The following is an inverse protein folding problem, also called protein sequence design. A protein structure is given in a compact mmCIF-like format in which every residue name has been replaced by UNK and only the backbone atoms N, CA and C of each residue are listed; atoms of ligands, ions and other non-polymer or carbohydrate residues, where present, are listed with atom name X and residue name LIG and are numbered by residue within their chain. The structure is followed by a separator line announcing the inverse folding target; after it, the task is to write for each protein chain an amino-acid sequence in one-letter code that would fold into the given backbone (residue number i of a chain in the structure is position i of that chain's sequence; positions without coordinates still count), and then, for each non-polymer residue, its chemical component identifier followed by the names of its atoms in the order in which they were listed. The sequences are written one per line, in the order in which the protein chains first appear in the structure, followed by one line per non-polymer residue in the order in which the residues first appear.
data_IF_690558075737
#
_entry.id   IF_690558075737
#
_cell.length_a   1.000
_cell.length_b   1.000
_cell.length_c   1.000
_cell.angle_alpha   90.00
_cell.angle_beta   90.00
_cell.angle_gamma   90.00
#
_symmetry.space_group_name_H-M   'P 1'
#
loop_
_entity.id
_entity.type
_entity.pdbx_description
1 polymer ?
#
# COMPACT_ATOMS: atom_id res chain seq x y z
N UNK A 1 -8.37 -34.02 5.23
CA UNK A 1 -8.46 -32.75 4.74
C UNK A 1 -6.93 -31.98 4.49
N UNK A 2 -6.42 -31.46 3.56
CA UNK A 2 -4.56 -31.01 3.53
C UNK A 2 -5.18 -29.83 4.74
N UNK A 3 -4.14 -29.16 5.71
CA UNK A 3 -3.92 -27.80 6.00
C UNK A 3 -2.44 -27.04 6.19
N UNK A 4 -2.21 -26.36 5.30
CA UNK A 4 -1.34 -25.65 5.31
C UNK A 4 -0.60 -24.73 6.50
N UNK A 5 0.33 -25.14 7.26
CA UNK A 5 0.92 -24.43 8.44
C UNK A 5 0.99 -22.99 8.23
N UNK A 6 1.54 -22.65 7.00
CA UNK A 6 2.29 -21.25 6.89
C UNK A 6 1.12 -20.88 5.87
N UNK A 7 -0.45 -21.05 6.08
CA UNK A 7 -1.14 -20.94 5.61
C UNK A 7 -1.54 -18.81 5.63
N UNK A 8 -1.55 -18.38 7.39
CA UNK A 8 -1.50 -16.99 7.79
C UNK A 8 -0.07 -16.81 7.12
N UNK A 9 0.86 -16.68 6.67
CA UNK A 9 2.19 -16.00 6.40
C UNK A 9 2.08 -15.49 5.08
N UNK A 10 1.16 -16.91 4.30
CA UNK A 10 1.20 -16.93 2.83
C UNK A 10 0.30 -15.58 2.61
N UNK A 11 -1.14 -15.75 3.16
CA UNK A 11 -2.04 -14.52 3.43
C UNK A 11 -1.62 -13.01 3.55
N UNK A 12 -0.85 -12.83 4.74
CA UNK A 12 0.14 -11.63 4.96
C UNK A 12 0.66 -11.50 4.00
N UNK A 13 1.62 -12.07 3.64
CA UNK A 13 2.60 -11.92 2.27
C UNK A 13 1.63 -11.40 1.14
N UNK A 14 0.57 -12.09 0.81
CA UNK A 14 -0.24 -11.76 -0.28
C UNK A 14 -0.69 -10.22 -0.25
N UNK A 15 -0.82 -9.84 1.05
CA UNK A 15 -1.31 -8.61 1.41
C UNK A 15 -0.01 -7.58 1.53
N UNK A 16 0.66 -7.56 1.48
CA UNK A 16 1.92 -6.96 1.54
C UNK A 16 2.47 -6.42 -0.31
N UNK A 17 2.32 -7.65 -0.47
CA UNK A 17 2.76 -7.79 -2.35
C UNK A 17 1.72 -6.74 -2.85
N UNK A 18 0.27 -6.68 -2.26
CA UNK A 18 -0.91 -6.08 -3.06
C UNK A 18 -0.09 -4.25 -2.54
N UNK A 19 -0.25 -4.18 -1.20
CA UNK A 19 0.50 -2.67 -0.77
C UNK A 19 1.60 -2.42 -1.56
N UNK A 20 2.63 -3.01 -1.53
CA UNK A 20 4.05 -2.55 -2.59
C UNK A 20 3.68 -2.16 -3.73
N UNK A 21 2.89 -3.06 -4.14
CA UNK A 21 2.24 -3.04 -5.76
C UNK A 21 1.42 -1.61 -6.47
N UNK A 22 0.57 -1.19 -5.31
CA UNK A 22 -0.50 -0.02 -5.15
C UNK A 22 0.46 0.79 -4.98
N UNK A 23 1.70 1.39 -4.21
CA UNK A 23 2.71 2.44 -4.15
C UNK A 23 3.47 2.27 -5.35
N UNK A 24 3.73 1.56 -5.69
CA UNK A 24 4.82 1.49 -6.80
C UNK A 24 3.75 1.70 -8.05
N UNK A 25 2.55 1.78 -8.63
CA UNK A 25 1.64 2.16 -9.29
C UNK A 25 0.77 3.85 -9.23
N UNK A 26 1.26 3.84 -7.67
CA UNK A 26 1.06 5.54 -7.84
C UNK A 26 2.04 6.39 -8.19
N UNK A 27 3.55 6.10 -7.78
CA UNK A 27 4.83 6.46 -8.33
C UNK A 27 4.78 6.37 -9.87
N UNK A 28 4.42 5.60 -10.44
CA UNK A 28 4.29 5.62 -11.82
C UNK A 28 3.22 6.60 -12.54
N UNK A 29 1.80 6.54 -11.96
CA UNK A 29 1.36 7.58 -12.06
C UNK A 29 1.48 8.75 -12.38
N UNK A 30 2.10 9.03 -11.14
CA UNK A 30 2.62 10.39 -11.03
C UNK A 30 3.85 10.85 -12.02
N UNK A 31 4.67 9.58 -11.95
CA UNK A 31 5.98 10.00 -13.37
C UNK A 31 4.69 10.26 -15.05
N UNK A 32 3.88 9.58 -15.38
CA UNK A 32 2.86 9.68 -16.38
C UNK A 32 2.43 11.23 -16.77
N UNK A 33 2.04 11.47 -14.89
CA UNK A 33 1.64 12.70 -14.97
C UNK A 33 2.35 13.93 -15.17
N UNK A 34 3.59 13.69 -15.01
CA UNK A 34 4.50 14.92 -14.87
C UNK A 34 5.39 14.62 -16.56
N UNK A 35 5.23 13.89 -16.92
CA UNK A 35 5.85 13.43 -18.88
C UNK A 35 4.44 13.84 -19.65
N UNK A 36 3.32 13.73 -19.36
CA UNK A 36 2.21 14.45 -19.90
C UNK A 36 2.12 15.90 -20.23
N UNK A 37 2.54 16.42 -18.63
CA UNK A 37 2.83 17.76 -18.51
C UNK A 37 4.10 18.61 -19.24
N UNK A 38 5.33 17.80 -19.41
CA UNK A 38 6.08 17.76 -20.00
C UNK A 38 5.94 18.28 -21.94
N UNK A 39 5.30 17.06 -22.13
CA UNK A 39 4.96 17.05 -23.41
C UNK A 39 3.97 18.09 -24.44
N UNK A 40 2.81 18.63 -23.39
CA UNK A 40 2.16 19.28 -23.61
C UNK A 40 2.81 21.06 -23.35
N UNK A 41 3.98 21.03 -22.37
CA UNK A 41 4.34 22.40 -22.15
C UNK A 41 5.63 22.50 -23.66
N UNK A 42 6.17 21.55 -23.77
CA UNK A 42 6.98 21.54 -25.38
C UNK A 42 6.00 21.90 -26.48
N UNK A 43 4.90 21.07 -26.62
CA UNK A 43 4.12 21.68 -27.43
C UNK A 43 3.79 22.80 -27.89
N UNK A 44 3.76 23.37 -26.69
CA UNK A 44 2.98 25.33 -26.31
C UNK A 44 4.58 26.19 -26.95
N UNK A 45 5.76 25.61 -26.35
CA UNK A 45 6.78 26.11 -26.86
C UNK A 45 7.15 26.04 -28.25
N UNK A 46 6.87 24.82 -29.03
CA UNK A 46 7.15 24.65 -30.21
C UNK A 46 6.01 25.48 -31.07
N UNK A 47 5.04 25.79 -31.02
CA UNK A 47 4.28 26.44 -31.28
C UNK A 47 4.15 28.15 -31.14
N UNK A 48 4.57 28.05 -29.96
CA UNK A 48 5.15 29.87 -29.56
C UNK A 48 6.39 29.57 -30.89
N UNK A 49 7.58 28.85 -30.80
CA UNK A 49 8.50 29.17 -31.66
C UNK A 49 8.24 29.44 -33.53
N UNK A 50 7.06 28.58 -33.90
CA UNK A 50 6.57 28.43 -34.80
C UNK A 50 5.99 29.66 -35.39
N UNK A 51 5.21 30.31 -34.72
CA UNK A 51 4.67 31.50 -34.88
C UNK A 51 5.16 32.58 -34.81
N UNK A 52 6.08 32.99 -34.06
CA UNK A 52 7.77 33.41 -34.34
C UNK A 52 8.41 33.85 -35.11
N UNK A 53 8.82 32.36 -35.95
CA UNK A 53 9.29 32.20 -37.06
C UNK A 53 8.25 32.66 -38.55
N UNK A 54 7.24 32.80 -37.97
CA UNK A 54 6.25 33.11 -39.52
C UNK A 54 6.15 34.71 -39.03
N UNK A 55 6.27 35.02 -37.86
CA UNK A 55 5.98 36.84 -38.10
C UNK A 55 7.63 37.27 -38.18
N UNK A 56 8.79 36.55 -38.04
CA UNK A 56 9.91 36.79 -38.13
C UNK A 56 10.39 36.75 -40.02
N UNK A 57 9.56 35.66 -40.90
CA UNK A 57 9.66 35.43 -41.92
C UNK A 57 9.10 36.37 -42.74
N UNK A 58 7.81 36.86 -42.34
CA UNK A 58 6.69 37.91 -42.76
C UNK A 58 7.06 39.90 -42.87
N UNK A 59 8.40 39.46 -41.56
CA UNK A 59 8.97 40.86 -41.65
C UNK A 59 8.24 41.79 -40.56
N UNK A 60 7.24 41.21 -40.17
CA UNK A 60 6.23 41.81 -39.21
C UNK A 60 6.56 42.02 -37.61
N UNK A 61 7.71 41.50 -37.36
CA UNK A 61 8.25 40.70 -35.93
C UNK A 61 8.99 42.58 -35.29
N UNK A 62 8.25 42.88 -34.40
CA UNK A 62 8.54 43.67 -33.44
C UNK A 62 9.64 43.61 -32.75
N UNK A 63 10.95 44.10 -31.98
CA UNK A 63 11.61 43.64 -31.50
C UNK A 63 11.47 43.32 -29.26
N UNK A 64 9.92 44.57 -29.48
CA UNK A 64 9.27 44.07 -28.22
C UNK A 64 8.85 42.54 -28.01
N UNK A 65 8.42 42.20 -29.26
CA UNK A 65 7.42 40.72 -29.75
C UNK A 65 8.61 39.86 -29.16
N UNK A 66 9.29 40.01 -29.86
CA UNK A 66 10.73 38.60 -29.42
C UNK A 66 11.04 38.46 -28.64
N UNK A 67 11.09 39.54 -27.88
CA UNK A 67 11.89 39.52 -26.01
C UNK A 67 10.30 39.29 -25.03
N UNK A 68 9.19 39.57 -25.37
CA UNK A 68 8.36 38.90 -24.67
C UNK A 68 8.09 37.56 -25.46
N UNK A 69 8.36 36.88 -26.35
CA UNK A 69 8.00 35.17 -26.51
C UNK A 69 9.58 34.82 -26.04
N UNK A 70 10.46 35.20 -26.45
CA UNK A 70 11.86 34.65 -25.23
C UNK A 70 11.94 34.41 -23.83
N UNK A 71 11.46 35.20 -23.83
CA UNK A 71 11.16 35.66 -21.77
C UNK A 71 9.75 34.30 -21.70
N UNK A 72 9.36 34.62 -22.53
CA UNK A 72 7.99 33.28 -22.43
C UNK A 72 8.72 31.65 -22.49
N UNK A 73 9.56 31.34 -23.09
CA UNK A 73 10.38 30.62 -23.96
C UNK A 73 11.40 30.02 -22.52
N UNK A 74 11.94 31.07 -21.67
CA UNK A 74 12.70 30.88 -20.60
C UNK A 74 12.06 30.18 -19.29
N UNK A 75 10.85 30.99 -18.80
CA UNK A 75 9.81 30.69 -18.06
C UNK A 75 9.47 29.11 -18.36
N UNK A 76 8.96 29.18 -19.21
CA UNK A 76 7.99 27.45 -19.59
C UNK A 76 9.47 26.50 -19.85
N UNK A 77 10.61 26.86 -20.26
CA UNK A 77 11.40 26.23 -20.49
C UNK A 77 12.35 26.06 -18.33
N UNK A 78 12.36 26.73 -17.91
CA UNK A 78 12.73 26.35 -16.45
C UNK A 78 11.65 25.51 -15.63
N UNK A 79 9.76 25.42 -16.46
CA UNK A 79 8.84 24.63 -15.51
C UNK A 79 9.58 23.10 -16.28
N UNK A 80 9.73 22.87 -17.65
CA UNK A 80 9.91 21.80 -17.84
C UNK A 80 11.44 21.39 -17.22
N UNK A 81 12.23 21.85 -16.86
CA UNK A 81 13.72 21.43 -16.38
C UNK A 81 13.07 21.21 -14.42
N UNK A 82 12.33 21.90 -14.21
CA UNK A 82 11.96 21.28 -12.63
C UNK A 82 11.30 20.37 -12.59
N UNK A 83 10.51 20.43 -13.25
CA UNK A 83 9.32 19.04 -13.72
C UNK A 83 10.35 17.66 -13.93
N UNK A 84 11.06 17.87 -14.99
CA UNK A 84 12.35 16.64 -15.47
C UNK A 84 13.23 16.62 -14.01
N UNK A 85 13.60 17.52 -13.21
CA UNK A 85 13.92 17.16 -12.44
C UNK A 85 13.72 16.41 -10.76
N UNK A 86 12.15 16.49 -11.00
CA UNK A 86 10.96 15.63 -10.21
C UNK A 86 10.99 14.25 -10.53
N UNK A 87 10.89 14.44 -11.81
CA UNK A 87 10.72 13.08 -12.18
C UNK A 87 12.20 12.31 -12.70
N UNK A 88 13.07 12.51 -12.43
CA UNK A 88 14.68 12.24 -12.09
C UNK A 88 14.50 11.27 -10.67
N UNK A 89 14.38 12.33 -9.59
CA UNK A 89 14.61 11.85 -8.49
C UNK A 89 12.70 10.40 -8.41
N UNK A 90 11.79 10.18 -8.71
CA UNK A 90 10.60 10.11 -8.54
C UNK A 90 11.10 8.49 -9.34
N UNK A 91 12.14 8.75 -10.15
CA UNK A 91 12.47 7.37 -11.13
C UNK A 91 13.23 6.85 -10.09
N UNK A 92 14.03 7.63 -9.66
CA UNK A 92 15.06 6.71 -7.98
C UNK A 92 14.07 5.83 -7.29
N UNK A 93 13.11 6.74 -6.66
CA UNK A 93 12.18 6.41 -5.67
C UNK A 93 11.42 4.97 -6.76
N UNK A 94 11.02 4.94 -7.69
CA UNK A 94 10.47 3.84 -8.19
C UNK A 94 11.07 2.75 -8.58
N UNK A 95 12.80 2.74 -8.98
CA UNK A 95 13.87 1.63 -8.32
C UNK A 95 13.63 0.92 -7.33
N UNK A 96 13.44 1.75 -6.06
CA UNK A 96 13.32 1.82 -4.88
C UNK A 96 11.90 0.34 -4.61
N UNK A 97 11.21 0.80 -4.79
CA UNK A 97 9.35 0.36 -4.82
C UNK A 97 9.45 -1.23 -5.22
N UNK A 98 10.07 -0.52 -6.43
CA UNK A 98 10.31 -1.96 -7.46
C UNK A 98 11.02 -3.14 -6.77
N UNK A 99 11.98 -2.95 -6.46
CA UNK A 99 12.80 -3.85 -5.95
C UNK A 99 12.19 -4.27 -3.70
N UNK A 100 11.57 -3.13 -3.84
CA UNK A 100 10.97 -3.73 -2.65
C UNK A 100 9.71 -4.63 -3.05
N UNK A 101 9.15 -4.57 -3.94
CA UNK A 101 7.77 -5.41 -4.14
C UNK A 101 8.39 -6.78 -4.88
N UNK A 102 9.72 -6.79 -5.77
CA UNK A 102 10.13 -8.09 -6.07
C UNK A 102 10.52 -8.86 -5.04
N UNK A 103 11.17 -8.58 -4.09
CA UNK A 103 11.26 -8.99 -2.68
C UNK A 103 10.15 -9.89 -1.86
N UNK A 104 9.61 -9.15 -2.11
CA UNK A 104 8.38 -9.30 -1.35
C UNK A 104 7.25 -10.35 -2.25
N UNK A 105 7.14 -10.40 -3.93
CA UNK A 105 6.83 -10.95 -4.75
C UNK A 105 7.24 -12.66 -4.48
N UNK A 106 8.81 -12.93 -4.54
CA UNK A 106 9.26 -13.95 -4.56
C UNK A 106 9.45 -14.84 -3.30
N UNK A 107 8.98 -13.63 -1.99
CA UNK A 107 8.81 -14.57 -0.65
C UNK A 107 7.52 -15.24 -0.83
N UNK A 108 6.11 -14.56 -1.29
CA UNK A 108 4.43 -15.41 -1.51
C UNK A 108 4.92 -16.02 -2.25
N UNK A 109 6.20 -16.16 -4.04
CA UNK A 109 5.82 -16.97 -4.81
C UNK A 109 6.61 -18.28 -3.87
N UNK A 110 7.60 -18.41 -3.50
CA UNK A 110 8.51 -19.79 -2.49
C UNK A 110 7.14 -19.91 -1.29
N UNK A 111 6.21 -19.43 -1.25
CA UNK A 111 5.40 -20.18 -0.37
C UNK A 111 4.61 -20.72 -0.52
N UNK A 112 4.07 -20.09 -1.71
CA UNK A 112 2.97 -20.96 -2.91
C UNK A 112 3.50 -21.75 -3.32
N UNK A 113 4.97 -22.06 -3.98
CA UNK A 113 5.44 -23.09 -4.26
C UNK A 113 5.63 -24.47 -3.24
N UNK A 114 5.86 -24.01 -1.84
CA UNK A 114 6.28 -24.79 -1.24
C UNK A 114 4.98 -25.66 -0.36
N UNK A 115 4.25 -25.06 -0.52
CA UNK A 115 2.33 -25.35 -1.09
C UNK A 115 1.77 -26.23 -1.36
N UNK A 116 2.27 -25.85 -2.87
CA UNK A 116 1.84 -26.79 -3.72
C UNK A 116 2.67 -28.15 -3.82
N UNK A 117 4.00 -27.84 -3.39
CA UNK A 117 4.87 -29.17 -3.35
C UNK A 117 4.11 -29.89 -1.86
N UNK A 118 3.80 -29.36 -0.99
CA UNK A 118 3.38 -30.12 0.37
C UNK A 118 2.32 -30.83 0.17
N UNK A 119 1.18 -29.99 -1.01
CA UNK A 119 -0.31 -30.80 -1.15
C UNK A 119 0.22 -31.55 -2.47
N UNK A 120 0.76 -31.94 -3.14
CA UNK A 120 1.18 -33.13 -3.50
C UNK A 120 1.84 -34.19 -3.60
N UNK A 121 2.67 -33.93 -2.21
CA UNK A 121 2.96 -35.00 -1.51
C UNK A 121 2.10 -35.87 -0.73
N UNK A 122 1.13 -35.08 -0.38
CA UNK A 122 -0.46 -35.05 0.32
C UNK A 122 -1.00 -36.20 -0.22
N UNK A 123 -1.42 -35.44 -1.66
CA UNK A 123 -1.73 -36.17 -2.29
C UNK A 123 -1.63 -37.52 -3.11
N UNK A 124 -0.10 -37.77 -3.23
CA UNK A 124 0.55 -39.00 -3.51
C UNK A 124 0.54 -40.05 -2.23
N UNK A 125 0.82 -39.44 -0.89
CA UNK A 125 0.85 -40.44 0.35
C UNK A 125 -0.74 -40.71 0.55
N UNK A 126 -1.95 -40.15 0.27
CA UNK A 126 -3.34 -40.77 0.43
C UNK A 126 -3.55 -41.88 -0.77
N UNK A 127 -3.24 -41.47 -2.00
CA UNK A 127 -2.96 -42.79 -3.04
C UNK A 127 -2.62 -43.84 -2.54
N UNK A 128 -1.18 -43.66 -1.97
CA UNK A 128 -0.63 -44.83 -1.68
C UNK A 128 -1.30 -45.33 -0.75
N UNK A 129 -2.05 -45.03 0.28
CA UNK A 129 -2.96 -45.69 1.43
C UNK A 129 -3.95 -46.22 0.67
N UNK A 130 -4.71 -45.74 -0.24
CA UNK A 130 -5.91 -46.05 -0.84
C UNK A 130 -5.39 -47.35 -1.93
N UNK A 131 -4.16 -47.15 -2.41
CA UNK A 131 -3.71 -48.73 -3.38
C UNK A 131 -3.47 -49.50 -2.27
N UNK A 132 -2.93 -49.70 -1.21
CA UNK A 132 -2.71 -50.31 -0.21
C UNK A 132 -3.79 -50.89 0.27
N UNK A 133 -4.48 -50.30 0.78
CA UNK A 133 -5.87 -50.43 1.42
C UNK A 133 -6.34 -51.73 0.34
N UNK A 134 -6.80 -51.29 -0.94
CA UNK A 134 -6.78 -52.11 -1.99
C UNK A 134 -6.35 -53.28 -1.90
N UNK A 135 -4.93 -53.46 -2.14
CA UNK A 135 -4.12 -54.70 -2.20
C UNK A 135 -4.54 -55.27 -0.47
N UNK A 136 -4.52 -55.11 0.11
CA UNK A 136 -4.58 -55.96 1.25
C UNK A 136 -5.58 -56.55 1.39
N UNK A 137 -6.82 -56.08 0.85
CA UNK A 137 -8.36 -56.71 0.46
C UNK A 137 -8.33 -57.71 -0.39
N UNK A 138 -7.68 -57.70 -1.40
CA UNK A 138 -6.94 -58.44 -2.28
C UNK A 138 -6.58 -59.57 -1.57
N UNK A 139 -5.40 -59.47 -0.88
CA UNK A 139 -4.23 -60.52 -0.54
C UNK A 139 -5.40 -60.93 0.28
N UNK A 140 -6.50 -60.47 1.36
CA UNK A 140 -6.99 -61.34 2.25
C UNK A 140 -8.01 -61.85 1.32
N UNK A 141 -8.68 -61.55 0.34
CA UNK A 141 -10.14 -62.21 -0.31
C UNK A 141 -9.27 -63.29 -0.84
N UNK A 142 -8.13 -63.58 -1.33
CA UNK A 142 -7.23 -64.70 -1.97
C UNK A 142 -6.96 -65.28 -0.74
N UNK A 143 -6.68 -65.28 0.28
CA UNK A 143 -6.14 -66.14 1.59
C UNK A 143 -7.40 -66.91 1.86
N UNK A 144 -8.10 -66.31 2.01
CA UNK A 144 -9.64 -66.93 2.40
C UNK A 144 -10.16 -68.01 1.23
N UNK A 145 -10.34 -67.58 -0.12
CA UNK A 145 -10.50 -68.36 -1.06
C UNK A 145 -9.44 -69.71 -0.70
N UNK A 146 -7.78 -69.39 -0.53
CA UNK A 146 -7.11 -70.46 -0.76
C UNK A 146 -7.52 -71.36 0.82
N UNK A 147 -7.62 -70.85 1.51
CA UNK A 147 -8.31 -71.70 3.01
C UNK A 147 -9.51 -72.52 2.75
N UNK A 148 -10.58 -72.10 2.07
CA UNK A 148 -11.68 -72.80 1.73
C UNK A 148 -11.65 -73.63 0.78
N UNK A 149 -10.53 -73.42 -0.56
CA UNK A 149 -9.88 -74.74 -0.51
C UNK A 149 -9.02 -76.01 0.37
N UNK A 150 -7.90 -75.37 1.17
CA UNK A 150 -7.53 -76.16 2.03
C UNK A 150 -8.41 -76.79 3.21
N UNK A 151 -9.30 -76.54 3.15
CA UNK A 151 -10.60 -76.97 3.95
C UNK A 151 -10.92 -78.50 3.49
N UNK A 152 -11.44 -78.27 2.16
CA UNK A 152 -11.50 -79.34 1.23
C UNK A 152 -10.24 -80.58 1.19
N UNK A 153 -9.15 -79.73 1.94
CA UNK A 153 -8.38 -81.46 2.09
C UNK A 153 -7.63 -80.90 3.54
N UNK A 154 -8.36 -82.02 4.13
CA UNK A 154 -8.03 -81.59 5.58
C UNK A 154 -6.43 -82.71 5.83
N UNK A 155 -5.97 -81.93 6.19
CA UNK A 155 -4.53 -83.42 6.69
C UNK A 155 -4.78 -82.51 8.71
N UNK A 156 -4.76 -83.53 9.66
CA UNK A 156 -4.56 -83.08 11.31
C UNK A 156 -3.59 -82.02 11.68
N UNK A 157 -3.29 -81.57 12.64
CA UNK A 157 -2.12 -80.80 13.23
C UNK A 157 -1.33 -81.83 14.33
N UNK A 158 -0.43 -81.80 14.57
CA UNK A 158 0.95 -82.25 15.69
C UNK A 158 0.69 -81.34 16.75
N UNK A 159 0.83 -81.34 17.85
CA UNK A 159 1.21 -80.51 19.06
C UNK A 159 2.32 -80.43 19.65
N UNK A 160 3.01 -79.83 19.65
CA UNK A 160 4.19 -79.75 20.19
C UNK A 160 4.28 -78.39 21.54
N UNK A 161 4.25 -78.69 23.18
CA UNK A 161 3.84 -78.06 24.01
C UNK A 161 5.56 -77.88 24.43
N UNK A 162 5.50 -76.10 25.42
CA UNK A 162 7.15 -75.45 25.65
C UNK A 162 6.71 -75.58 27.06
N UNK A 163 7.79 -76.11 27.65
CA UNK A 163 8.18 -75.76 29.67
C UNK A 163 9.69 -74.88 29.62
N UNK A 164 8.87 -74.09 30.59
CA UNK A 164 10.14 -72.71 31.44
C UNK A 164 10.54 -73.65 32.96
N UNK A 165 11.47 -73.01 33.01
CA UNK A 165 12.46 -73.45 34.44
C UNK A 165 12.77 -72.48 35.01
N UNK A 166 12.40 -72.42 36.31
CA UNK A 166 12.80 -71.08 37.16
C UNK A 166 14.09 -70.86 37.55
N UNK A 167 14.36 -69.44 37.93
CA UNK A 167 15.53 -69.21 38.81
C UNK A 167 15.50 -68.84 40.68
N UNK A 168 16.33 -69.43 41.43
CA UNK A 168 15.92 -68.61 42.94
C UNK A 168 16.95 -68.03 42.36
N UNK A 169 15.95 -67.37 43.96
CA UNK A 169 16.75 -66.17 44.30
C UNK A 169 17.01 -66.28 45.73
N UNK A 170 18.60 -65.92 46.04
CA UNK A 170 18.49 -66.13 47.96
C UNK A 170 19.31 -64.55 48.06
N UNK A 171 19.37 -64.32 49.22
CA UNK A 171 19.54 -63.33 50.34
C UNK A 171 20.83 -63.25 50.70
N UNK A 172 21.48 -61.73 51.24
CA UNK A 172 22.97 -61.43 51.41
C UNK A 172 23.41 -61.43 52.78
N UNK A 173 23.71 -61.67 52.98
CA UNK A 173 24.81 -61.41 54.50
C UNK A 173 25.39 -60.61 54.75
N UNK A 174 25.97 -59.95 56.29
CA UNK A 174 26.25 -58.32 56.81
C UNK A 174 28.10 -58.27 56.61
N UNK A 175 28.46 -58.92 55.62
CA UNK A 175 29.80 -59.01 54.97
C UNK A 175 29.54 -57.46 53.66
N UNK A 176 28.59 -57.93 52.58
CA UNK A 176 27.72 -56.94 52.07
C UNK A 176 27.94 -55.38 52.08
N UNK A 177 27.54 -55.03 53.31
CA UNK A 177 27.57 -53.88 53.30
C UNK A 177 28.34 -52.76 54.13
N UNK A 178 29.96 -53.45 54.10
CA UNK A 178 31.11 -53.08 53.93
C UNK A 178 31.96 -52.59 52.51
N UNK A 179 31.33 -53.29 51.80
CA UNK A 179 31.86 -53.07 50.22
C UNK A 179 31.06 -52.22 49.68
N UNK A 180 29.55 -51.83 50.23
CA UNK A 180 28.68 -50.59 49.64
C UNK A 180 28.87 -49.01 49.76
N UNK A 181 29.56 -48.99 51.36
CA UNK A 181 30.28 -47.88 52.04
C UNK A 181 31.83 -47.60 51.17
N UNK A 182 32.48 -48.63 50.28
CA UNK A 182 33.30 -47.85 49.45
C UNK A 182 33.00 -47.95 48.04
N UNK A 183 31.82 -48.01 47.55
CA UNK A 183 31.02 -47.54 47.12
C UNK A 183 30.29 -46.10 46.81
N UNK A 184 30.54 -45.96 48.05
CA UNK A 184 29.87 -44.49 48.62
C UNK A 184 31.27 -42.78 47.41
N UNK A 185 31.81 -43.64 47.41
CA UNK A 185 33.15 -42.69 47.09
C UNK A 185 32.97 -42.15 45.41
N UNK A 186 32.48 -43.05 44.56
CA UNK A 186 32.14 -42.98 43.37
C UNK A 186 30.68 -42.51 43.44
N UNK A 187 30.03 -41.09 43.56
CA UNK A 187 28.84 -41.05 43.19
C UNK A 187 28.84 -41.29 41.56
N UNK A 188 27.77 -42.59 41.45
CA UNK A 188 27.54 -43.55 39.94
C UNK A 188 26.59 -41.95 40.03
N UNK A 189 26.43 -40.83 39.07
CA UNK A 189 25.85 -40.61 39.13
C UNK A 189 25.14 -41.50 37.37
N UNK A 190 23.92 -41.91 37.33
CA UNK A 190 23.42 -42.17 35.81
C UNK A 190 23.80 -41.48 34.54
N UNK A 191 24.10 -42.10 33.89
CA UNK A 191 24.57 -41.22 32.60
C UNK A 191 23.44 -40.57 31.89
N UNK A 192 21.86 -41.09 32.07
CA UNK A 192 20.57 -40.31 32.09
C UNK A 192 20.81 -38.94 32.78
N UNK A 193 21.21 -39.31 33.89
CA UNK A 193 21.26 -37.61 34.56
C UNK A 193 22.18 -36.73 34.37
N UNK A 194 23.52 -36.93 33.88
CA UNK A 194 24.18 -36.53 33.18
C UNK A 194 23.40 -35.49 32.07
N UNK A 195 23.32 -36.59 30.77
CA UNK A 195 22.83 -36.24 29.54
C UNK A 195 21.64 -34.63 30.06
N UNK A 196 20.79 -35.34 31.08
CA UNK A 196 19.77 -34.29 31.32
C UNK A 196 20.28 -33.08 31.91
N UNK A 197 21.46 -32.98 32.76
CA UNK A 197 22.29 -31.67 32.97
C UNK A 197 22.80 -31.05 32.02
N UNK A 198 23.46 -31.74 30.76
CA UNK A 198 24.00 -31.30 29.57
C UNK A 198 22.81 -30.41 28.88
N UNK A 199 21.57 -31.32 28.63
CA UNK A 199 20.56 -30.69 27.82
C UNK A 199 19.91 -29.58 28.59
N UNK A 200 19.77 -29.34 29.92
CA UNK A 200 19.49 -28.50 30.55
C UNK A 200 20.15 -27.18 30.42
N UNK A 201 21.59 -27.42 30.26
CA UNK A 201 22.50 -26.14 30.40
C UNK A 201 22.76 -25.74 28.66
N UNK A 202 22.81 -26.60 27.80
CA UNK A 202 22.57 -25.92 26.55
C UNK A 202 20.90 -25.62 26.50
N UNK A 203 20.32 -25.91 26.68
CA UNK A 203 18.96 -25.00 26.84
C UNK A 203 18.28 -23.81 27.78
N UNK A 204 19.52 -23.42 28.56
CA UNK A 204 19.60 -22.34 28.93
C UNK A 204 20.46 -21.04 28.22
N UNK A 205 21.32 -22.00 27.85
CA UNK A 205 22.17 -20.97 27.13
C UNK A 205 21.68 -20.41 25.48
N UNK A 206 21.01 -21.47 25.25
CA UNK A 206 19.59 -21.27 23.68
C UNK A 206 18.95 -20.26 24.72
N UNK A 207 18.65 -20.06 26.25
CA UNK A 207 17.28 -19.24 26.20
C UNK A 207 17.84 -17.51 26.78
N UNK A 208 19.39 -18.16 27.04
CA UNK A 208 20.13 -16.58 27.22
C UNK A 208 20.09 -15.48 26.31
N UNK A 209 20.80 -16.60 25.17
CA UNK A 209 20.80 -15.99 23.93
C UNK A 209 19.62 -14.90 23.01
N UNK A 210 18.55 -16.16 23.36
CA UNK A 210 17.21 -15.86 22.91
C UNK A 210 16.85 -14.53 23.66
N UNK A 211 16.96 -14.49 24.83
CA UNK A 211 16.71 -12.99 25.73
C UNK A 211 17.80 -11.84 25.09
N UNK A 212 18.78 -12.19 25.17
CA UNK A 212 19.80 -10.91 24.51
C UNK A 212 19.41 -10.56 23.44
N UNK A 213 19.09 -11.39 22.14
CA UNK A 213 18.71 -10.59 20.92
C UNK A 213 17.16 -10.56 20.79
N UNK A 214 16.00 -10.33 21.71
CA UNK A 214 15.08 -10.16 22.08
C UNK A 214 15.37 -8.60 22.71
N UNK A 215 16.05 -8.46 23.31
CA UNK A 215 16.62 -7.29 24.29
C UNK A 215 16.98 -6.62 23.11
N UNK A 216 17.99 -6.56 22.06
CA UNK A 216 18.37 -5.68 21.29
C UNK A 216 17.15 -5.63 20.04
N UNK A 217 16.60 -6.03 19.92
CA UNK A 217 15.13 -5.92 18.86
C UNK A 217 14.48 -5.29 19.86
N UNK A 218 14.12 -5.76 20.65
CA UNK A 218 13.30 -4.11 21.77
C UNK A 218 13.92 -2.68 21.77
N UNK A 219 14.81 -2.28 22.18
CA UNK A 219 15.89 -1.42 22.02
C UNK A 219 15.94 -0.90 20.54
N UNK A 220 16.02 -1.76 19.31
CA UNK A 220 15.83 -0.95 17.95
C UNK A 220 14.66 -0.71 17.43
N UNK A 221 13.20 -1.18 18.52
CA UNK A 221 12.00 -1.32 17.91
C UNK A 221 11.72 -0.05 18.43
N UNK A 222 12.40 0.48 19.71
CA UNK A 222 12.08 2.03 20.57
C UNK A 222 12.78 3.07 20.33
N UNK A 223 14.38 2.75 19.48
CA UNK A 223 14.54 4.00 18.98
C UNK A 223 14.08 4.53 17.16
N UNK A 224 13.48 3.05 16.66
CA UNK A 224 12.29 3.76 15.49
C UNK A 224 11.25 4.19 15.91
N UNK A 225 10.29 3.91 17.13
CA UNK A 225 9.29 4.42 17.48
C UNK A 225 9.49 5.94 18.03
N UNK A 226 10.65 6.46 18.42
CA UNK A 226 10.66 7.73 18.87
C UNK A 226 11.29 8.49 17.62
N UNK A 227 12.01 7.43 16.65
CA UNK A 227 11.92 8.00 15.46
C UNK A 227 10.55 8.80 14.45
N UNK A 228 10.16 8.18 14.86
CA UNK A 228 8.52 8.07 13.73
C UNK A 228 7.57 8.59 14.91
N UNK A 229 7.69 8.97 15.91
CA UNK A 229 6.87 10.16 17.12
C UNK A 229 7.67 11.38 16.49
N UNK A 230 8.70 11.49 16.35
CA UNK A 230 9.23 12.89 15.88
C UNK A 230 9.14 13.47 14.19
N UNK A 231 8.96 12.32 13.83
CA UNK A 231 8.53 13.00 12.13
C UNK A 231 7.20 13.03 11.99
N UNK A 232 6.48 12.78 12.64
CA UNK A 232 4.79 12.70 13.17
C UNK A 232 4.83 14.12 13.40
N UNK A 233 5.47 14.25 14.60
CA UNK A 233 5.23 16.15 14.61
C UNK A 233 5.78 16.70 13.93
N UNK A 234 6.71 16.67 13.49
CA UNK A 234 7.62 17.73 12.59
C UNK A 234 6.03 17.70 10.94
N UNK A 235 5.64 16.44 11.08
CA UNK A 235 4.41 15.95 9.91
C UNK A 235 3.11 17.39 10.25
N UNK A 236 2.66 17.32 11.33
CA UNK A 236 1.84 17.70 11.87
C UNK A 236 2.33 19.33 12.25
N UNK A 237 3.37 19.95 12.28
CA UNK A 237 3.37 21.07 12.36
C UNK A 237 3.31 21.87 10.79
N UNK A 238 4.60 20.80 9.68
CA UNK A 238 4.29 21.38 8.46
C UNK A 238 2.95 20.95 7.82
N UNK A 239 2.33 20.65 8.33
CA UNK A 239 0.36 20.41 8.12
C UNK A 239 0.16 21.76 8.58
N UNK A 240 -0.13 21.81 9.56
CA UNK A 240 -0.68 23.28 10.33
C UNK A 240 -0.04 24.60 9.83
N UNK A 241 1.06 25.07 9.76
CA UNK A 241 2.02 25.91 8.51
C UNK A 241 1.42 25.61 7.64
N UNK A 242 1.49 24.74 6.72
CA UNK A 242 0.81 24.77 5.31
C UNK A 242 -0.74 25.15 5.45
N UNK A 243 -1.73 24.87 6.14
CA UNK A 243 -3.35 25.48 6.25
C UNK A 243 -3.22 26.69 6.93
N UNK A 244 -2.22 26.95 7.53
CA UNK A 244 -1.99 28.27 8.04
C UNK A 244 -1.61 29.19 6.52
N UNK A 245 -0.58 29.31 6.03
CA UNK A 245 -0.36 29.88 4.50
C UNK A 245 -1.71 30.00 3.91
N UNK A 246 -2.29 28.58 3.39
CA UNK A 246 -3.30 28.25 2.62
C UNK A 246 -4.03 29.68 3.42
N UNK A 247 -4.98 29.18 4.58
CA UNK A 247 -6.34 30.29 4.84
C UNK A 247 -5.76 31.97 4.81
N UNK A 248 -4.42 32.12 5.00
CA UNK A 248 -3.48 32.97 4.64
C UNK A 248 -3.83 33.87 3.11
N UNK A 249 -3.77 32.85 2.07
CA UNK A 249 -3.75 32.94 0.71
C UNK A 249 -4.46 33.40 0.07
N UNK A 250 -5.80 32.52 0.62
CA UNK A 250 -7.20 32.60 0.25
C UNK A 250 -7.80 33.61 0.85
N UNK A 251 -7.41 34.10 2.05
CA UNK A 251 -8.27 35.98 2.42
C UNK A 251 -7.35 36.79 1.96
N UNK A 252 -5.95 37.26 1.21
CA UNK A 252 -5.55 37.86 0.59
C UNK A 252 -6.18 37.68 -0.91
N UNK A 253 -6.30 36.75 -1.45
CA UNK A 253 -6.81 36.24 -3.01
C UNK A 253 -8.62 36.82 -2.69
N UNK A 254 -9.53 36.64 -1.84
CA UNK A 254 -10.75 37.71 -1.72
C UNK A 254 -10.58 38.61 -1.42
N UNK A 255 -9.10 39.53 -0.12
CA UNK A 255 -9.17 40.61 -0.56
C UNK A 255 -9.07 41.24 -1.90
N UNK A 256 -8.55 40.58 -2.73
CA UNK A 256 -8.07 41.27 -4.30
C UNK A 256 -8.94 41.15 -5.05
N UNK A 257 -9.79 40.12 -5.34
CA UNK A 257 -10.82 39.48 -5.76
C UNK A 257 -12.28 40.94 -5.35
N UNK A 258 -12.37 41.45 -4.55
CA UNK A 258 -13.55 42.28 -3.59
C UNK A 258 -12.72 43.73 -3.71
N UNK A 259 -11.51 44.13 -3.89
CA UNK A 259 -11.16 45.08 -4.20
C UNK A 259 -11.35 45.60 -5.97
N UNK A 260 -11.18 44.28 -6.65
CA UNK A 260 -11.67 44.45 -8.00
C UNK A 260 -13.22 45.00 -8.30
N UNK A 261 -13.73 44.05 -7.76
CA UNK A 261 -15.49 44.34 -7.72
C UNK A 261 -15.67 45.66 -7.18
N UNK A 262 -15.47 46.10 -6.28
CA UNK A 262 -15.27 47.50 -5.66
C UNK A 262 -14.87 48.71 -6.63
N UNK A 263 -13.96 48.51 -7.34
CA UNK A 263 -13.56 49.22 -8.96
C UNK A 263 -14.89 49.62 -9.89
N UNK A 264 -14.90 47.86 -10.27
CA UNK A 264 -16.16 48.45 -11.43
C UNK A 264 -17.53 48.42 -10.83
N UNK A 265 -17.82 48.77 -9.59
CA UNK A 265 -18.92 48.90 -8.07
C UNK A 265 -19.03 50.87 -8.72
N UNK A 266 -17.60 51.05 -8.17
CA UNK A 266 -17.36 52.83 -8.55
C UNK A 266 -17.57 53.55 -10.06
N UNK A 267 -17.42 52.26 -10.43
CA UNK A 267 -17.35 52.92 -12.32
C UNK A 267 -18.94 53.37 -12.58
N UNK A 268 -19.14 54.16 -13.19
CA UNK A 268 -20.41 54.70 -14.08
C UNK A 268 -20.96 52.95 -14.76
N UNK A 269 -22.19 52.74 -14.82
CA UNK A 269 -23.08 51.76 -15.68
C UNK A 269 -22.82 51.79 -16.58
N UNK A 270 -22.92 52.62 -17.66
CA UNK A 270 -22.34 52.42 -18.93
C UNK A 270 -20.40 52.44 -19.52
N UNK A 271 -19.86 52.68 -18.43
CA UNK A 271 -18.38 52.55 -18.94
C UNK A 271 -18.23 51.37 -18.36
N UNK A 272 -18.43 50.64 -16.78
CA UNK A 272 -18.41 49.27 -16.83
C UNK A 272 -19.23 48.00 -17.59
N UNK A 273 -20.39 48.63 -18.34
CA UNK A 273 -21.20 47.37 -19.22
C UNK A 273 -20.27 47.11 -20.58
N UNK A 274 -19.57 48.26 -21.28
CA UNK A 274 -18.19 47.94 -21.80
C UNK A 274 -17.28 47.21 -22.03
N UNK A 275 -16.93 47.56 -20.21
CA UNK A 275 -15.47 46.65 -19.87
C UNK A 275 -16.42 44.95 -19.95
N UNK A 276 -17.43 45.20 -19.12
CA UNK A 276 -18.01 43.27 -19.05
C UNK A 276 -17.89 42.58 -20.23
N UNK A 277 -18.67 43.60 -21.04
CA UNK A 277 -18.86 42.73 -22.82
C UNK A 277 -17.87 42.49 -23.34
N UNK A 278 -16.90 42.49 -22.55
CA UNK A 278 -15.39 42.45 -23.68
C UNK A 278 -14.70 41.67 -22.70
N UNK A 279 -15.42 41.41 -21.47
CA UNK A 279 -14.82 40.47 -20.67
C UNK A 279 -14.80 38.93 -21.04
N UNK A 280 -14.43 37.92 -20.61
CA UNK A 280 -14.25 36.66 -20.38
C UNK A 280 -15.54 36.07 -20.23
N UNK A 281 -16.23 35.70 -20.31
CA UNK A 281 -17.71 35.29 -19.52
C UNK A 281 -17.32 34.63 -18.22
N UNK A 282 -16.49 33.70 -18.16
CA UNK A 282 -16.37 33.14 -16.44
C UNK A 282 -16.25 33.80 -15.69
N UNK A 283 -14.90 35.14 -16.00
CA UNK A 283 -14.85 36.21 -15.16
C UNK A 283 -15.90 37.23 -14.82
N UNK A 284 -16.54 37.87 -15.99
CA UNK A 284 -17.71 38.35 -16.01
C UNK A 284 -18.95 38.11 -14.82
N UNK A 285 -18.86 36.80 -14.82
CA UNK A 285 -19.82 35.80 -14.30
C UNK A 285 -19.45 35.83 -12.95
N UNK A 286 -18.39 35.32 -12.76
CA UNK A 286 -18.25 35.54 -11.05
C UNK A 286 -17.93 37.11 -10.41
N UNK A 287 -17.55 37.97 -11.25
CA UNK A 287 -17.22 39.35 -10.72
C UNK A 287 -19.02 40.38 -10.47
N UNK A 288 -20.15 39.73 -11.44
CA UNK A 288 -21.69 40.11 -11.43
C UNK A 288 -22.19 39.39 -10.01
N UNK A 289 -21.93 38.12 -9.91
CA UNK A 289 -22.67 37.29 -8.66
C UNK A 289 -21.76 37.83 -7.45
N UNK A 290 -21.08 38.50 -7.41
CA UNK A 290 -20.12 39.02 -6.24
C UNK A 290 -20.44 40.15 -5.90
N UNK A 291 -21.16 41.40 -6.62
CA UNK A 291 -21.02 42.48 -6.65
C UNK A 291 -22.39 43.12 -6.10
N UNK A 292 -22.86 43.86 -5.27
CA UNK A 292 -24.14 44.39 -5.31
C UNK A 292 -25.38 44.21 -6.08
N UNK A 293 -26.76 43.78 -6.25
CA UNK A 293 -27.18 43.43 -6.94
C UNK A 293 -27.96 44.27 -7.55
N UNK A 294 -28.14 45.79 -7.02
CA UNK A 294 -28.82 47.12 -7.39
C UNK A 294 -27.77 47.09 -8.96
N UNK A 295 -26.34 47.56 -8.53
CA UNK A 295 -25.68 48.06 -9.71
C UNK A 295 -25.67 47.54 -10.62
N UNK A 296 -25.02 45.97 -10.57
CA UNK A 296 -25.30 44.74 -11.45
C UNK A 296 -26.39 44.51 -11.92
N UNK A 297 -27.38 44.61 -11.85
CA UNK A 297 -28.70 44.89 -13.00
C UNK A 297 -28.43 46.15 -13.38
N UNK A 298 -28.63 47.27 -12.92
CA UNK A 298 -27.88 48.77 -13.56
C UNK A 298 -27.05 48.25 -14.67
N UNK A 299 -25.92 47.59 -14.32
CA UNK A 299 -24.59 47.41 -15.57
C UNK A 299 -25.28 46.07 -16.51
N UNK A 300 -25.97 45.16 -16.25
CA UNK A 300 -26.87 44.53 -16.94
C UNK A 300 -27.74 44.71 -18.11
N UNK A 301 -28.52 46.05 -17.45
CA UNK A 301 -29.54 46.80 -18.66
C UNK A 301 -28.58 47.33 -19.59
N UNK A 302 -27.58 47.49 -19.45
CA UNK A 302 -26.66 48.45 -20.21
C UNK A 302 -25.72 47.42 -21.44
N UNK A 303 -26.13 45.95 -21.09
CA UNK A 303 -25.33 44.95 -21.84
C UNK A 303 -26.06 44.85 -23.01
N UNK A 304 -24.98 43.78 -23.63
CA UNK A 304 -25.85 42.94 -25.19
C UNK A 304 -26.93 41.72 -24.66
N UNK A 305 -27.98 41.82 -25.37
CA UNK A 305 -28.94 40.83 -24.95
C UNK A 305 -28.23 39.21 -24.84
N UNK A 306 -27.75 39.15 -26.10
CA UNK A 306 -27.23 37.37 -26.44
C UNK A 306 -26.20 37.95 -24.86
N UNK A 307 -24.95 38.62 -25.02
CA UNK A 307 -24.27 38.38 -23.60
C UNK A 307 -24.78 38.30 -22.45
N UNK A 308 -25.78 39.11 -21.81
CA UNK A 308 -26.44 38.67 -20.50
C UNK A 308 -27.10 37.32 -20.41
N UNK A 309 -27.87 36.60 -21.20
CA UNK A 309 -28.51 35.46 -21.56
C UNK A 309 -27.18 34.78 -20.94
N UNK A 310 -26.17 34.58 -21.73
CA UNK A 310 -24.84 33.29 -21.52
C UNK A 310 -24.40 33.89 -20.30
N UNK A 311 -24.18 34.87 -19.65
CA UNK A 311 -23.76 35.02 -18.22
C UNK A 311 -24.54 34.71 -16.75
N UNK A 312 -26.29 34.76 -17.72
CA UNK A 312 -26.84 34.28 -16.78
C UNK A 312 -27.27 32.84 -16.39
N UNK A 313 -27.33 32.03 -17.41
CA UNK A 313 -27.30 30.49 -17.87
C UNK A 313 -25.51 30.04 -16.77
N UNK A 314 -24.55 30.85 -17.10
CA UNK A 314 -23.29 30.36 -16.62
C UNK A 314 -23.16 30.57 -15.00
N UNK A 315 -24.13 31.43 -14.34
CA UNK A 315 -24.16 31.72 -13.15
C UNK A 315 -24.99 30.64 -12.66
N UNK A 316 -25.83 30.16 -13.13
CA UNK A 316 -27.00 29.43 -12.82
C UNK A 316 -26.37 28.04 -12.63
N UNK A 317 -25.46 27.47 -13.64
CA UNK A 317 -24.55 26.60 -13.64
C UNK A 317 -23.65 26.86 -12.26
N UNK A 318 -23.00 27.53 -12.21
CA UNK A 318 -21.83 27.94 -11.35
C UNK A 318 -22.85 27.39 -9.71
N UNK A 319 -24.15 27.95 -9.42
CA UNK A 319 -24.51 27.73 -8.21
C UNK A 319 -25.58 26.42 -8.34
N UNK A 320 -25.61 25.68 -9.29
CA UNK A 320 -25.76 24.25 -9.41
C UNK A 320 -24.54 23.34 -8.77
N UNK A 321 -23.53 23.48 -9.27
CA UNK A 321 -22.14 22.88 -9.03
C UNK A 321 -21.38 23.37 -7.57
N UNK A 322 -21.66 24.25 -7.25
CA UNK A 322 -21.54 24.78 -5.66
C UNK A 322 -22.21 23.90 -4.78
N UNK A 323 -23.49 23.73 -4.97
CA UNK A 323 -25.10 23.32 -4.14
C UNK A 323 -24.54 21.35 -4.60
N UNK A 324 -24.09 20.72 -5.37
CA UNK A 324 -23.40 19.21 -5.57
C UNK A 324 -22.21 19.30 -4.74
N UNK A 325 -21.24 20.15 -4.81
CA UNK A 325 -19.94 20.04 -3.92
C UNK A 325 -20.13 20.21 -2.52
N UNK A 326 -21.26 20.80 -2.54
CA UNK A 326 -21.62 21.28 -0.86
C UNK A 326 -22.29 19.78 -0.50
N UNK A 327 -22.85 19.56 -0.98
CA UNK A 327 -23.57 18.10 -0.41
C UNK A 327 -22.62 17.04 -0.65
N UNK A 328 -21.38 16.97 -1.47
CA UNK A 328 -20.42 15.65 -1.60
C UNK A 328 -19.43 15.92 0.15
N UNK A 329 -19.18 17.15 0.35
CA UNK A 329 -18.51 17.55 1.45
C UNK A 329 -19.24 17.63 3.11
N UNK A 330 -20.25 17.09 2.99
CA UNK A 330 -21.27 16.97 4.09
C UNK A 330 -22.50 16.07 4.01
N UNK A 331 -22.91 15.15 4.02
CA UNK A 331 -23.99 14.52 3.24
C UNK A 331 -25.34 14.71 4.17
N UNK A 332 -25.10 14.91 5.74
CA UNK A 332 -26.04 15.63 6.78
C UNK A 332 -26.45 17.02 6.78
N UNK A 333 -26.19 18.01 6.18
CA UNK A 333 -26.14 19.79 6.34
C UNK A 333 -27.24 19.98 5.15
N UNK A 334 -28.75 19.84 5.76
CA UNK A 334 -29.67 19.97 5.45
C UNK A 334 -29.93 21.67 4.67
N UNK A 335 -30.01 22.08 3.92
CA UNK A 335 -29.64 23.39 3.29
C UNK A 335 -31.32 24.10 3.58
N UNK A 336 -31.53 25.16 4.07
CA UNK A 336 -32.83 26.04 4.58
C UNK A 336 -33.15 26.07 2.85
N UNK A 337 -34.01 25.61 2.45
CA UNK A 337 -34.85 25.85 1.51
C UNK A 337 -35.01 27.40 0.72
N UNK A 338 -34.27 27.64 -0.40
CA UNK A 338 -34.22 29.65 -0.91
C UNK A 338 -36.02 29.64 -0.92
N UNK A 339 -36.22 30.50 0.53
CA UNK A 339 -37.60 31.00 -0.02
C UNK A 339 -37.70 32.28 -1.30
N UNK A 340 -38.63 32.17 -1.86
CA UNK A 340 -39.16 33.06 -2.72
C UNK A 340 -38.43 34.18 -2.80
#
# INVERSE_FOLDING_TARGET
MFRFRLAKLLNLKAEEEKIRLRRLNEVLAKIMLFENEISTARAKIKQSRESLHKKITSNRAQVPFIDMQSAYERNMGQVVVQKQTIIAKLREYEKICRKQYEEIYFQRKALENLREKQLEAYTEDKKRKETRYYDDITVTHFAVQRKNENVSLKKKPLECRLTLSPLNIECLNDEELKKERKLREDVFVPESQIEVFKNLEKKEQELNKQGEQQNIKTAELRQIEERIERKLNDLRKEREEYEALRKQRIEMDQKDISKIITYYERMDPENASKFINSMDLDTASHILMRMNPRKGAKIMELLDAPRAVQITERVAVFKRNLAEVSRLENPNRTVPDAVN
#
